data_IF_834788043329
#
_entry.id   IF_834788043329
#
_cell.length_a   1.000
_cell.length_b   1.000
_cell.length_c   1.000
_cell.angle_alpha   90.00
_cell.angle_beta   90.00
_cell.angle_gamma   90.00
#
_symmetry.space_group_name_H-M   'P 1'
#
loop_
_entity.id
_entity.type
_entity.pdbx_description
1 polymer ?
#
# COMPACT_ATOMS: atom_id res chain seq x y z
N UNK A 1 11.98 -2.79 3.70
CA UNK A 1 11.45 -3.14 2.33
C UNK A 1 12.39 -4.59 2.68
N UNK A 2 11.80 -5.45 1.71
CA UNK A 2 11.99 -7.00 1.38
C UNK A 2 10.87 -7.76 2.17
N UNK A 3 9.76 -7.30 2.24
CA UNK A 3 8.86 -7.67 3.29
C UNK A 3 7.44 -7.83 2.74
N UNK A 4 6.68 -9.03 2.32
CA UNK A 4 5.46 -8.72 1.95
C UNK A 4 4.04 -8.03 3.15
N UNK A 5 3.24 -7.36 2.43
CA UNK A 5 2.58 -6.49 3.19
C UNK A 5 1.58 -7.89 3.75
N UNK A 6 1.22 -7.73 5.15
CA UNK A 6 0.31 -8.77 5.58
C UNK A 6 -1.30 -8.39 5.61
N UNK A 7 -1.21 -7.08 5.22
CA UNK A 7 -3.03 -6.65 5.52
C UNK A 7 -3.09 -5.71 4.96
N UNK A 8 -4.58 -5.19 4.82
CA UNK A 8 -4.66 -4.02 4.13
C UNK A 8 -4.30 -2.87 5.00
N UNK A 9 -3.39 -2.09 4.64
CA UNK A 9 -2.93 -0.85 5.47
C UNK A 9 -3.26 0.34 5.32
N UNK A 10 -4.18 1.53 5.96
CA UNK A 10 -4.02 3.20 5.68
C UNK A 10 -2.13 3.48 5.95
N UNK A 11 -2.10 4.02 5.39
CA UNK A 11 -0.14 4.45 5.52
C UNK A 11 -0.54 5.53 6.63
N UNK A 12 0.18 5.75 8.05
CA UNK A 12 0.27 7.23 8.36
C UNK A 12 1.85 7.93 7.99
N UNK A 13 2.72 6.79 7.86
CA UNK A 13 4.11 7.32 7.73
C UNK A 13 4.61 6.80 6.69
N UNK A 14 5.69 7.33 6.06
CA UNK A 14 6.46 6.80 5.33
C UNK A 14 8.07 7.42 5.10
N UNK A 15 8.84 6.61 4.94
CA UNK A 15 10.31 7.03 4.93
C UNK A 15 10.63 6.05 3.41
N UNK A 16 10.66 6.96 1.66
CA UNK A 16 11.06 6.42 0.67
C UNK A 16 10.21 5.46 0.29
N UNK A 17 8.78 4.99 0.76
CA UNK A 17 7.92 3.89 0.83
C UNK A 17 7.19 3.01 -0.58
N UNK A 18 8.09 2.41 -1.12
CA UNK A 18 7.79 1.95 -2.55
C UNK A 18 7.44 0.50 -2.34
N UNK A 19 6.10 0.23 -3.17
CA UNK A 19 5.50 -1.06 -2.98
C UNK A 19 4.80 -1.98 -4.69
N UNK A 20 5.25 -3.41 -5.04
CA UNK A 20 4.91 -3.94 -6.03
C UNK A 20 3.19 -4.38 -6.01
N UNK A 21 2.29 -3.73 -6.59
CA UNK A 21 0.96 -4.29 -6.38
C UNK A 21 0.27 -5.08 -7.90
N UNK A 22 1.48 -5.42 -8.82
CA UNK A 22 1.04 -6.24 -9.85
C UNK A 22 0.19 -7.60 -9.53
N UNK A 23 -0.09 -8.23 -8.05
CA UNK A 23 -0.61 -9.05 -7.47
C UNK A 23 -2.03 -8.67 -7.68
N UNK A 24 -2.36 -7.32 -7.42
CA UNK A 24 -3.76 -6.83 -6.52
C UNK A 24 -4.10 -5.85 -7.84
N UNK A 25 -3.28 -5.33 -8.60
CA UNK A 25 -4.01 -4.14 -9.35
C UNK A 25 -3.43 -4.82 -10.93
N UNK A 26 -2.65 -5.59 -11.24
CA UNK A 26 -1.94 -5.73 -12.39
C UNK A 26 -1.33 -4.73 -12.90
N UNK A 27 -0.66 -3.73 -12.67
CA UNK A 27 0.04 -2.77 -12.94
C UNK A 27 1.68 -3.47 -12.15
N UNK A 28 2.55 -3.05 -12.78
CA UNK A 28 4.05 -4.07 -12.74
C UNK A 28 4.98 -2.74 -12.76
N UNK A 29 4.69 -1.37 -13.00
CA UNK A 29 5.59 -0.73 -12.22
C UNK A 29 5.48 -0.56 -10.52
N UNK A 30 6.32 -0.01 -9.81
CA UNK A 30 6.25 0.14 -8.33
C UNK A 30 5.88 1.53 -7.99
N UNK A 31 4.48 1.27 -7.03
CA UNK A 31 3.96 2.64 -6.67
C UNK A 31 4.37 3.50 -5.40
N UNK A 32 5.03 4.60 -5.69
CA UNK A 32 5.53 5.38 -3.92
C UNK A 32 4.40 5.77 -2.89
N UNK A 33 4.49 5.37 -1.85
CA UNK A 33 3.62 5.36 -1.56
C UNK A 33 3.48 7.07 -0.49
N UNK A 34 2.60 7.01 0.16
CA UNK A 34 2.12 8.59 1.11
C UNK A 34 1.37 8.33 2.22
N UNK A 35 1.39 9.24 3.15
CA UNK A 35 0.77 8.88 4.43
C UNK A 35 -0.49 10.23 3.95
N UNK A 36 -0.61 10.86 2.95
CA UNK A 36 -1.15 11.83 2.35
C UNK A 36 -2.87 11.65 2.60
N UNK A 37 -3.99 12.07 2.55
CA UNK A 37 -5.26 11.55 1.97
C UNK A 37 -5.40 11.90 0.42
N UNK A 38 -6.05 10.79 -0.08
CA UNK A 38 -6.21 10.77 -1.28
C UNK A 38 -7.51 11.66 -1.43
N UNK A 39 -7.55 12.33 -2.49
CA UNK A 39 -8.86 12.92 -2.78
C UNK A 39 -10.27 12.05 -3.18
N UNK A 40 -11.51 12.02 -2.69
CA UNK A 40 -12.82 11.41 -2.27
C UNK A 40 -12.88 11.16 -4.15
N UNK A 41 -12.74 11.48 -5.15
CA UNK A 41 -12.84 10.35 -6.33
C UNK A 41 -11.95 9.42 -6.45
N UNK A 42 -10.63 9.66 -6.10
CA UNK A 42 -9.60 8.82 -6.07
C UNK A 42 -10.46 7.01 -5.38
N UNK A 43 -10.54 5.94 -6.51
CA UNK A 43 -10.47 4.40 -6.05
C UNK A 43 -9.35 4.62 -5.14
N UNK A 44 -9.71 3.12 -4.31
CA UNK A 44 -8.62 3.28 -3.21
C UNK A 44 -7.38 2.19 -3.56
N UNK A 45 -8.08 1.64 -5.21
CA UNK A 45 -6.75 0.94 -5.84
C UNK A 45 -5.71 1.62 -6.31
N UNK A 46 -6.32 3.15 -6.92
CA UNK A 46 -5.22 3.83 -7.39
C UNK A 46 -4.69 5.09 -6.38
N UNK A 47 -5.25 5.02 -4.95
CA UNK A 47 -5.11 5.72 -4.20
C UNK A 47 -3.16 5.34 -3.05
N UNK A 48 -2.55 6.01 -2.91
CA UNK A 48 -1.12 6.20 -2.80
C UNK A 48 -0.86 5.74 -1.50
N UNK A 49 -2.16 5.39 -0.38
CA UNK A 49 -2.31 5.86 0.64
C UNK A 49 -2.67 4.68 1.52
N UNK A 50 -2.90 3.85 0.95
CA UNK A 50 -3.29 2.41 1.23
C UNK A 50 -1.80 1.12 0.68
N UNK A 51 -1.85 0.44 1.27
CA UNK A 51 -0.94 -0.75 0.79
C UNK A 51 -2.01 -2.23 1.16
N UNK A 52 -1.78 -3.00 0.37
CA UNK A 52 -2.63 -3.93 -0.12
C UNK A 52 -1.99 -5.48 0.50
N UNK A 53 -2.51 -6.13 1.13
CA UNK A 53 -2.23 -7.61 1.70
C UNK A 53 -1.62 -8.17 0.43
N UNK A 54 -0.11 -8.49 0.36
CA UNK A 54 0.46 -9.41 -0.84
C UNK A 54 1.12 -8.31 -1.63
N UNK A 55 1.15 -7.07 -1.70
CA UNK A 55 2.38 -6.31 -2.04
C UNK A 55 3.00 -6.32 -1.60
N UNK A 56 4.46 -5.87 -2.58
CA UNK A 56 5.64 -6.56 -1.88
C UNK A 56 6.43 -5.21 -1.67
N UNK A 57 6.92 -4.86 -0.63
CA UNK A 57 7.66 -3.71 -0.55
C UNK A 57 9.00 -3.83 -0.86
N UNK A 58 9.13 -3.22 -1.86
CA UNK A 58 10.40 -2.96 -2.92
C UNK A 58 11.44 -2.32 -2.48
N UNK A 59 11.34 -1.24 -1.69
CA UNK A 59 12.33 0.01 -1.22
C UNK A 59 11.50 1.08 0.14
N UNK A 60 12.28 1.13 1.09
CA UNK A 60 12.01 2.25 2.17
C UNK A 60 11.04 1.44 3.11
N UNK A 61 10.63 2.38 4.50
CA UNK A 61 9.35 1.86 4.97
C UNK A 61 8.64 2.55 5.20
N UNK A 62 7.91 2.34 6.31
CA UNK A 62 6.30 3.44 6.73
C UNK A 62 5.65 2.30 7.96
N UNK A 63 5.11 2.98 8.56
CA UNK A 63 3.85 3.03 9.63
C UNK A 63 2.38 3.09 9.27
N UNK A 64 1.75 2.00 9.20
CA UNK A 64 0.10 2.29 9.16
C UNK A 64 -0.46 1.53 9.83
N UNK A 65 -2.17 2.13 9.69
CA UNK A 65 -3.03 0.94 10.74
C UNK A 65 -3.67 0.45 9.58
N UNK A 66 -3.89 -1.41 10.43
CA UNK A 66 -4.54 -2.12 9.11
C UNK A 66 -6.06 -1.77 9.38
N UNK A 67 -6.30 -1.50 8.22
CA UNK A 67 -7.91 -1.25 7.59
C UNK A 67 -8.84 -2.58 7.60
N UNK A 68 -7.93 -3.48 7.07
CA UNK A 68 -8.86 -5.38 6.79
C UNK A 68 -7.95 -6.02 7.11
N UNK A 69 -8.45 -7.16 7.14
CA UNK A 69 -7.37 -8.69 7.34
C UNK A 69 -8.22 -9.68 6.98
N UNK A 70 -7.45 -11.07 7.01
CA UNK A 70 -8.45 -12.17 6.92
C UNK A 70 -9.12 -12.54 5.16
N UNK A 71 -10.15 -12.54 5.19
CA UNK A 71 -11.28 -12.54 4.20
C UNK A 71 -12.09 -11.85 3.71
N UNK A 72 -11.52 -10.25 4.52
CA UNK A 72 -12.36 -8.68 4.62
C UNK A 72 -11.20 -7.80 3.59
N UNK A 73 -9.84 -8.62 3.25
CA UNK A 73 -9.11 -7.88 2.50
C UNK A 73 -9.34 -7.91 1.08
#
# INVERSE_FOLDING_TARGET
>A
SGSRIPADIRILQTNCLTIEVSEVTGQTAPVECTAEAAASHVSVFDSRNVAFKGSYCTEGDGLGIVIRTGKFT
#
